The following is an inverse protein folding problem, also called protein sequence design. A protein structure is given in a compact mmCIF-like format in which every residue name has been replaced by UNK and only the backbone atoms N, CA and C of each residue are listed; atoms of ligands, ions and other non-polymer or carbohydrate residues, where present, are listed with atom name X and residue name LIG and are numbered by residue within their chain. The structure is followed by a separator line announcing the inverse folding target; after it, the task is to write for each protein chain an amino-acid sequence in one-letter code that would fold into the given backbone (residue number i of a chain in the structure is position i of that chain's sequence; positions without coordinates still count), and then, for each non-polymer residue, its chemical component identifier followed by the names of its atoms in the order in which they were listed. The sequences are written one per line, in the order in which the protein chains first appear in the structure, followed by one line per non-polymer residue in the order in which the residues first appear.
data_IF_733975667194
#
_entry.id   IF_733975667194
#
_cell.length_a   1.000
_cell.length_b   1.000
_cell.length_c   1.000
_cell.angle_alpha   90.00
_cell.angle_beta   90.00
_cell.angle_gamma   90.00
#
_symmetry.space_group_name_H-M   'P 1'
#
loop_
_entity.id
_entity.type
_entity.pdbx_description
1 polymer ?
#
# COMPACT_ATOMS: atom_id res chain seq x y z
N UNK A 1 -18.96 -11.22 -21.53
CA UNK A 1 -17.69 -10.75 -21.41
C UNK A 1 -17.85 -9.31 -22.74
N UNK A 2 -18.27 -8.32 -22.67
CA UNK A 2 -19.04 -6.94 -23.26
C UNK A 2 -18.67 -5.82 -23.48
N UNK A 3 -17.19 -5.68 -22.16
CA UNK A 3 -16.76 -4.18 -22.03
C UNK A 3 -15.76 -3.88 -23.28
N UNK A 4 -15.00 -4.68 -23.83
CA UNK A 4 -13.38 -4.25 -24.27
C UNK A 4 -13.97 -3.20 -25.87
N UNK A 5 -15.38 -3.14 -26.33
CA UNK A 5 -15.86 -2.99 -27.03
C UNK A 5 -15.34 -1.12 -27.99
N UNK A 6 -16.50 -1.05 -26.23
CA UNK A 6 -16.74 0.65 -25.96
C UNK A 6 -15.40 1.61 -26.10
N UNK A 7 -14.10 1.24 -25.60
CA UNK A 7 -13.03 2.45 -25.52
C UNK A 7 -12.39 2.36 -26.56
N UNK A 8 -12.38 1.15 -27.41
CA UNK A 8 -11.32 1.27 -28.59
C UNK A 8 -12.18 2.20 -29.68
N UNK A 9 -13.82 3.27 -29.40
CA UNK A 9 -13.88 3.73 -30.12
C UNK A 9 -14.01 5.20 -29.68
N UNK A 10 -13.55 5.69 -28.33
CA UNK A 10 -13.14 7.41 -27.60
C UNK A 10 -11.80 7.41 -28.07
N UNK A 11 -10.69 6.50 -28.14
CA UNK A 11 -9.41 6.48 -28.45
C UNK A 11 -9.27 7.09 -29.88
N UNK A 12 -10.04 6.46 -30.83
CA UNK A 12 -9.68 6.78 -32.66
C UNK A 12 -10.59 8.27 -32.27
N UNK A 13 -11.78 8.63 -32.04
CA UNK A 13 -12.58 10.61 -32.30
C UNK A 13 -11.44 11.52 -31.67
N UNK A 14 -10.67 10.78 -30.46
CA UNK A 14 -9.63 11.92 -30.05
C UNK A 14 -8.48 12.34 -31.24
N UNK A 15 -7.66 11.40 -32.25
CA UNK A 15 -6.70 11.40 -32.57
C UNK A 15 -7.18 12.36 -33.70
N UNK A 16 -8.48 12.27 -33.86
CA UNK A 16 -8.58 12.92 -34.89
C UNK A 16 -8.94 14.55 -35.15
N UNK A 17 -8.86 14.68 -33.74
CA UNK A 17 -9.45 15.90 -32.94
C UNK A 17 -7.87 17.00 -33.02
N UNK A 18 -6.66 16.24 -33.35
CA UNK A 18 -5.54 17.09 -33.58
C UNK A 18 -5.03 18.20 -31.95
N UNK A 19 -5.50 17.49 -31.02
CA UNK A 19 -5.12 17.63 -29.59
C UNK A 19 -4.06 17.29 -29.28
N UNK A 20 -2.95 18.04 -29.26
CA UNK A 20 -1.60 17.79 -28.96
C UNK A 20 -1.75 17.29 -27.50
N UNK A 21 -1.94 16.07 -27.00
CA UNK A 21 -2.02 15.61 -25.73
C UNK A 21 -0.62 15.22 -25.24
N UNK A 22 -0.58 16.20 -24.40
CA UNK A 22 0.91 15.80 -23.45
C UNK A 22 1.23 14.54 -23.00
N UNK A 23 2.50 13.92 -23.78
CA UNK A 23 2.50 12.42 -23.70
C UNK A 23 2.82 12.04 -22.19
N UNK A 24 3.40 12.94 -20.86
CA UNK A 24 3.49 12.83 -19.77
C UNK A 24 1.94 12.20 -19.27
N UNK A 25 0.87 12.99 -20.15
CA UNK A 25 -0.60 12.88 -19.41
C UNK A 25 -1.34 11.12 -19.75
N UNK A 26 -0.26 10.19 -20.43
CA UNK A 26 -0.56 9.10 -20.81
C UNK A 26 -0.34 8.04 -20.42
N UNK A 27 0.90 8.17 -18.98
CA UNK A 27 0.92 7.41 -18.13
C UNK A 27 0.39 6.86 -17.11
N UNK A 28 -0.41 7.30 -16.04
CA UNK A 28 -1.30 7.47 -15.03
C UNK A 28 -2.52 7.00 -14.86
N UNK A 29 -2.79 5.85 -15.18
CA UNK A 29 -3.87 4.74 -14.61
C UNK A 29 -3.12 3.46 -14.59
N UNK A 30 -2.52 3.46 -14.22
CA UNK A 30 -2.02 1.35 -13.66
C UNK A 30 -3.43 1.45 -12.63
N UNK A 31 -4.44 0.63 -13.42
CA UNK A 31 -5.65 0.15 -12.73
C UNK A 31 -5.11 -0.60 -11.47
N UNK A 32 -5.36 -0.45 -10.29
CA UNK A 32 -5.00 -1.07 -9.21
C UNK A 32 -6.38 -1.91 -8.96
N UNK A 33 -6.16 -3.25 -8.89
CA UNK A 33 -6.75 -4.69 -8.40
C UNK A 33 -7.62 -4.39 -7.06
N UNK A 34 -8.36 -3.84 -6.39
CA UNK A 34 -8.82 -4.04 -5.06
C UNK A 34 -9.02 -5.71 -4.49
N UNK A 35 -8.07 -5.67 -3.56
CA UNK A 35 -8.19 -7.06 -2.90
C UNK A 35 -9.23 -7.24 -1.85
N UNK A 36 -9.07 -6.37 -0.80
CA UNK A 36 -10.24 -6.14 0.51
C UNK A 36 -10.53 -4.99 1.45
N UNK A 37 -11.00 -4.92 2.18
CA UNK A 37 -11.43 -3.09 2.89
C UNK A 37 -11.20 -4.34 4.10
N UNK A 38 -10.21 -3.97 5.25
CA UNK A 38 -9.79 -4.30 6.60
C UNK A 38 -10.10 -3.17 7.82
N UNK A 39 -11.23 -2.80 8.19
CA UNK A 39 -11.50 -1.75 8.88
C UNK A 39 -10.70 -0.44 8.22
N UNK A 40 -10.20 0.67 9.07
CA UNK A 40 -10.20 1.59 8.12
C UNK A 40 -8.91 1.16 6.92
N UNK A 41 -8.18 0.20 6.49
CA UNK A 41 -7.60 -0.08 5.29
C UNK A 41 -7.71 -0.54 4.22
N UNK A 42 -7.74 0.02 2.91
CA UNK A 42 -8.10 -0.52 2.06
C UNK A 42 -6.63 -1.22 1.34
N UNK A 43 -7.04 -1.95 0.36
CA UNK A 43 -5.77 -2.96 0.08
C UNK A 43 -6.07 -3.09 -1.41
N UNK A 44 -4.88 -2.55 -2.36
CA UNK A 44 -4.90 -3.18 -3.64
C UNK A 44 -3.67 -3.72 -3.91
N UNK A 45 -3.77 -4.34 -5.09
CA UNK A 45 -2.51 -5.16 -6.09
C UNK A 45 -1.97 -3.89 -7.12
N UNK A 46 -0.75 -3.52 -7.07
CA UNK A 46 -0.63 -2.65 -8.11
C UNK A 46 -0.02 -4.10 -9.04
N UNK A 47 0.04 -3.40 -10.61
CA UNK A 47 0.52 -3.93 -11.99
C UNK A 47 2.14 -4.40 -11.70
N UNK A 48 2.85 -3.63 -10.60
CA UNK A 48 4.09 -3.71 -10.59
C UNK A 48 4.34 -4.61 -9.08
N UNK A 49 3.17 -5.38 -9.04
CA UNK A 49 2.81 -6.67 -8.00
C UNK A 49 3.42 -6.17 -6.41
N UNK A 50 3.08 -4.70 -6.30
CA UNK A 50 3.56 -4.26 -4.88
C UNK A 50 2.14 -4.02 -4.36
N UNK A 51 2.09 -4.88 -2.96
CA UNK A 51 0.77 -4.44 -1.87
C UNK A 51 0.24 -2.93 -1.85
N UNK A 52 -0.59 -2.25 -1.95
CA UNK A 52 -0.96 -0.70 -1.70
C UNK A 52 -2.20 -0.95 -0.43
N UNK A 53 -1.93 -0.78 0.49
CA UNK A 53 -2.40 -0.18 1.96
C UNK A 53 -2.62 0.98 1.73
N UNK A 54 -3.94 1.21 2.02
CA UNK A 54 -4.42 2.64 1.83
C UNK A 54 -5.13 3.09 3.17
N UNK A 55 -4.95 3.82 4.43
CA UNK A 55 -5.95 4.25 5.64
C UNK A 55 -6.76 5.29 5.16
N UNK A 56 -8.15 5.00 5.32
CA UNK A 56 -9.24 6.07 5.34
C UNK A 56 -10.05 6.38 6.47
N UNK A 57 -9.24 7.78 6.50
CA UNK A 57 -9.52 8.28 8.01
C UNK A 57 -11.49 8.31 8.34
N UNK A 58 -11.98 8.46 7.17
CA UNK A 58 -13.59 8.42 7.70
C UNK A 58 -14.11 7.08 8.08
N UNK A 59 -13.43 6.23 7.87
CA UNK A 59 -13.60 5.17 8.49
C UNK A 59 -13.10 4.83 10.05
N UNK A 60 -13.73 3.85 10.57
CA UNK A 60 -13.66 3.32 12.16
C UNK A 60 -11.95 3.50 12.41
N UNK A 61 -11.92 3.66 13.37
CA UNK A 61 -10.63 3.42 13.89
C UNK A 61 -9.58 2.10 14.05
N UNK A 62 -8.73 2.08 13.76
CA UNK A 62 -7.78 0.85 13.85
C UNK A 62 -7.87 0.46 14.87
N UNK A 63 -8.58 -1.33 14.92
CA UNK A 63 -7.82 -2.10 15.98
C UNK A 63 -7.11 -3.23 15.65
N UNK A 64 -6.94 -3.75 17.00
CA UNK A 64 -5.94 -4.95 16.93
C UNK A 64 -6.23 -5.87 16.10
N UNK A 65 -7.55 -6.11 15.90
CA UNK A 65 -8.14 -7.42 14.97
C UNK A 65 -7.90 -6.73 13.81
N UNK A 66 -8.33 -5.68 13.38
CA UNK A 66 -7.88 -5.54 11.80
C UNK A 66 -6.52 -5.50 11.62
N UNK A 67 -5.31 -5.12 11.97
CA UNK A 67 -4.36 -5.89 12.27
C UNK A 67 -3.95 -7.46 11.83
N UNK A 68 -4.38 -8.04 12.83
CA UNK A 68 -4.04 -9.69 12.56
C UNK A 68 -4.78 -9.74 10.81
N UNK A 69 -6.07 -9.35 11.21
CA UNK A 69 -7.05 -9.51 9.66
C UNK A 69 -6.03 -9.51 8.18
N UNK A 70 -5.44 -8.18 8.91
CA UNK A 70 -4.01 -7.47 7.58
C UNK A 70 -3.09 -8.70 7.10
N UNK A 71 -2.57 -9.05 8.30
CA UNK A 71 -1.31 -9.76 8.28
C UNK A 71 -1.65 -11.19 7.59
N UNK A 72 -2.81 -11.63 7.76
CA UNK A 72 -3.51 -13.18 6.71
C UNK A 72 -3.58 -12.61 6.11
N UNK A 73 -4.19 -11.39 5.18
CA UNK A 73 -4.23 -11.21 3.99
C UNK A 73 -3.08 -11.04 2.88
N UNK A 74 -2.03 -10.66 3.88
CA UNK A 74 -0.01 -10.16 3.26
C UNK A 74 0.13 -11.81 2.90
N UNK A 75 -0.04 -12.67 4.32
CA UNK A 75 -0.24 -13.97 3.76
C UNK A 75 -0.32 -14.80 2.74
N UNK A 76 -1.53 -14.89 2.61
CA UNK A 76 -1.81 -15.70 1.60
C UNK A 76 -1.87 -14.73 0.25
N UNK A 77 -1.32 -13.46 -0.04
CA UNK A 77 -1.00 -12.52 -1.04
C UNK A 77 0.73 -13.07 -1.31
N UNK A 78 1.30 -13.40 -0.12
CA UNK A 78 3.06 -14.20 -0.42
C UNK A 78 2.54 -15.15 -1.06
N UNK A 79 1.57 -16.51 -0.59
CA UNK A 79 1.67 -17.37 -1.40
C UNK A 79 0.90 -17.74 -2.92
N UNK A 80 -0.10 -16.74 -3.12
CA UNK A 80 -0.71 -16.65 -4.41
C UNK A 80 0.70 -15.88 -5.39
N UNK A 81 1.09 -14.93 -4.61
CA UNK A 81 2.29 -14.57 -5.79
C UNK A 81 3.46 -15.57 -5.92
N UNK A 82 3.93 -16.43 -4.97
CA UNK A 82 5.39 -17.54 -4.73
C UNK A 82 6.28 -16.48 -4.16
N UNK A 83 6.03 -15.30 -3.63
CA UNK A 83 6.89 -14.44 -3.31
C UNK A 83 6.88 -13.55 -2.30
N UNK A 84 7.99 -12.86 -1.56
CA UNK A 84 7.94 -12.47 -0.73
C UNK A 84 7.32 -10.69 -1.54
N UNK A 85 6.52 -10.22 -0.18
CA UNK A 85 5.97 -9.05 -0.75
C UNK A 85 6.54 -7.78 -0.85
N UNK A 86 6.33 -7.04 -1.51
CA UNK A 86 6.80 -5.59 -1.45
C UNK A 86 5.53 -4.74 -1.07
N UNK A 87 5.45 -4.23 0.18
CA UNK A 87 4.26 -3.44 0.60
C UNK A 87 4.59 -1.97 0.89
N UNK A 88 3.56 -1.03 -0.07
CA UNK A 88 3.86 0.50 0.02
C UNK A 88 2.10 0.15 1.37
N UNK A 89 2.32 0.96 2.47
CA UNK A 89 1.36 1.69 3.22
C UNK A 89 1.43 2.86 3.68
N UNK A 90 0.19 3.72 3.17
CA UNK A 90 -0.34 5.27 3.36
C UNK A 90 -0.93 5.49 4.41
N UNK A 91 -0.31 5.43 5.10
CA UNK A 91 -0.77 6.19 6.47
C UNK A 91 -1.04 7.96 6.79
N UNK A 92 -0.62 8.72 5.86
CA UNK A 92 -0.87 10.19 5.32
C UNK A 92 -1.69 10.90 6.40
N UNK A 93 -3.03 10.55 6.26
CA UNK A 93 -4.33 10.68 6.58
C UNK A 93 -4.91 10.18 8.30
N UNK A 94 -3.85 9.41 8.84
CA UNK A 94 -3.87 8.28 9.53
C UNK A 94 -3.41 9.74 10.90
N UNK A 95 -4.66 9.98 11.98
CA UNK A 95 -4.06 10.96 12.53
C UNK A 95 -3.54 10.10 14.00
N UNK A 96 -3.31 9.39 14.81
CA UNK A 96 -2.74 9.21 15.19
C UNK A 96 -2.95 7.45 15.72
N UNK A 97 -2.07 6.29 16.25
CA UNK A 97 -1.87 5.15 16.29
C UNK A 97 -2.70 4.54 17.74
N UNK A 98 -3.44 3.71 17.60
CA UNK A 98 -4.20 3.82 19.28
C UNK A 98 -3.24 2.80 20.28
N UNK A 99 -3.01 3.12 21.29
CA UNK A 99 -2.14 2.20 22.54
C UNK A 99 -2.57 0.82 21.85
N UNK A 100 -2.92 0.59 21.98
CA UNK A 100 -3.41 -1.18 22.10
C UNK A 100 -2.82 -2.09 20.76
N UNK A 101 -3.12 -1.14 19.35
CA UNK A 101 -2.30 -1.33 18.21
C UNK A 101 -0.75 -0.92 18.20
N UNK A 102 -0.20 0.26 18.72
CA UNK A 102 1.06 0.15 19.20
C UNK A 102 1.88 -0.89 19.86
N UNK A 103 1.03 -1.27 21.16
CA UNK A 103 1.39 -2.13 21.82
C UNK A 103 1.73 -3.68 21.15
N UNK A 104 0.50 -4.17 20.25
CA UNK A 104 0.54 -5.22 19.22
C UNK A 104 1.61 -5.40 18.30
N UNK A 105 1.38 -3.83 17.43
CA UNK A 105 2.68 -4.09 16.77
C UNK A 105 3.80 -4.61 16.96
N UNK A 106 4.55 -4.60 18.56
CA UNK A 106 5.57 -4.54 19.06
C UNK A 106 5.85 -6.02 19.97
N UNK A 107 4.62 -6.42 19.68
CA UNK A 107 4.24 -8.27 20.39
C UNK A 107 5.25 -9.15 19.27
N UNK A 108 5.65 -10.55 19.45
CA UNK A 108 6.43 -10.80 18.65
C UNK A 108 5.83 -11.76 17.76
N UNK A 109 4.45 -11.73 17.89
CA UNK A 109 3.63 -12.41 16.91
C UNK A 109 3.58 -11.57 15.35
N UNK A 110 3.46 -10.05 16.20
CA UNK A 110 3.92 -9.47 14.42
C UNK A 110 5.09 -9.68 13.80
N UNK A 111 6.21 -9.91 14.39
CA UNK A 111 7.54 -9.77 14.41
C UNK A 111 7.96 -11.40 13.61
N UNK A 112 6.56 -12.45 13.68
CA UNK A 112 6.98 -13.16 12.61
C UNK A 112 6.74 -13.30 11.52
N UNK A 113 5.58 -12.27 11.02
CA UNK A 113 4.90 -11.81 9.95
C UNK A 113 6.23 -11.41 8.68
N UNK A 114 7.48 -11.33 9.28
CA UNK A 114 8.82 -10.11 8.60
C UNK A 114 8.38 -11.56 7.44
N UNK A 115 8.74 -12.63 7.52
CA UNK A 115 9.22 -14.05 6.24
C UNK A 115 8.34 -13.49 4.87
N UNK A 116 7.34 -13.09 5.16
CA UNK A 116 6.32 -13.17 3.94
C UNK A 116 6.54 -11.86 3.16
N UNK A 117 7.39 -10.42 3.41
CA UNK A 117 7.55 -9.50 3.13
C UNK A 117 8.58 -8.96 3.01
N UNK A 118 9.64 -8.58 2.09
CA UNK A 118 10.92 -8.21 1.76
C UNK A 118 11.23 -6.78 1.98
N UNK A 119 10.17 -5.68 1.35
CA UNK A 119 10.39 -4.38 2.37
C UNK A 119 9.26 -4.10 2.48
N UNK A 120 9.09 -3.11 3.32
CA UNK A 120 7.67 -1.71 3.78
C UNK A 120 8.04 -0.59 3.10
N UNK A 121 7.26 0.09 2.64
CA UNK A 121 7.17 1.36 2.73
C UNK A 121 6.25 2.03 3.10
N UNK A 122 6.68 2.69 4.64
CA UNK A 122 5.49 3.59 4.69
C UNK A 122 5.45 5.31 4.63
N UNK A 123 4.08 5.34 4.10
CA UNK A 123 4.19 6.87 3.35
C UNK A 123 3.26 7.82 4.82
N UNK A 124 3.88 8.81 5.55
CA UNK A 124 3.56 8.82 6.82
C UNK A 124 3.17 10.71 7.01
N UNK A 125 2.41 11.42 7.66
CA UNK A 125 2.61 12.71 7.68
C UNK A 125 3.66 13.01 8.90
N UNK A 126 3.95 14.17 8.86
CA UNK A 126 5.30 14.06 9.65
C UNK A 126 5.03 14.42 11.57
N UNK A 127 3.78 14.33 11.43
CA UNK A 127 3.09 14.80 13.10
C UNK A 127 3.63 13.06 13.34
N UNK A 128 2.69 11.91 12.37
CA UNK A 128 2.49 10.57 12.85
C UNK A 128 4.38 10.07 13.07
N UNK A 129 5.26 10.35 11.57
CA UNK A 129 7.17 10.07 12.02
C UNK A 129 7.43 10.27 13.33
N UNK A 130 7.36 11.17 13.96
CA UNK A 130 8.04 11.23 15.23
C UNK A 130 6.95 9.78 16.21
N UNK A 131 6.11 9.58 16.14
CA UNK A 131 5.73 8.94 17.04
C UNK A 131 5.90 7.05 16.64
N UNK A 132 5.98 7.15 15.31
CA UNK A 132 6.39 5.91 14.72
C UNK A 132 7.77 5.53 14.64
N UNK A 133 8.46 6.93 14.67
CA UNK A 133 10.21 6.25 14.84
C UNK A 133 10.78 5.25 15.98
N UNK A 134 10.19 5.29 16.94
CA UNK A 134 11.06 4.48 17.88
C UNK A 134 9.60 3.43 17.96
N UNK A 135 8.81 2.91 17.26
CA UNK A 135 8.24 1.59 17.07
C UNK A 135 8.92 0.92 15.80
N UNK A 136 9.19 1.56 15.14
CA UNK A 136 9.83 1.12 13.43
C UNK A 136 11.07 0.87 14.07
N UNK A 137 12.29 1.20 14.80
CA UNK A 137 13.82 0.40 15.64
C UNK A 137 13.24 -0.95 16.03
N UNK A 138 11.75 -1.00 17.15
CA UNK A 138 11.55 -2.52 17.24
C UNK A 138 10.73 -3.35 16.63
N UNK A 139 10.28 -3.11 15.34
CA UNK A 139 9.90 -3.71 14.35
C UNK A 139 10.70 -4.03 13.17
N UNK A 140 12.29 -3.81 13.19
CA UNK A 140 13.28 -3.60 11.77
C UNK A 140 13.60 -5.50 12.08
N UNK A 141 13.77 -6.08 12.94
CA UNK A 141 14.37 -7.64 12.51
C UNK A 141 13.96 -8.48 11.84
N UNK A 142 14.36 -8.09 10.76
CA UNK A 142 14.64 -9.29 9.35
C UNK A 142 13.63 -8.80 8.08
N UNK A 143 13.35 -7.65 8.81
CA UNK A 143 12.75 -6.37 6.79
C UNK A 143 13.11 -5.35 7.42
N UNK A 144 13.21 -5.03 5.64
CA UNK A 144 13.65 -3.64 5.55
C UNK A 144 12.29 -2.77 5.43
N UNK A 145 11.94 -1.38 6.44
CA UNK A 145 11.49 -1.08 6.32
C UNK A 145 12.28 0.89 5.76
N UNK A 146 11.36 1.40 5.52
CA UNK A 146 11.64 2.68 5.23
C UNK A 146 10.35 3.72 5.16
N UNK A 147 10.39 5.09 5.55
CA UNK A 147 9.85 6.12 5.76
C UNK A 147 9.88 7.07 4.30
N UNK A 148 8.95 7.67 4.15
CA UNK A 148 8.83 8.52 3.25
C UNK A 148 7.61 9.55 3.05
N UNK A 149 7.89 10.36 2.50
CA UNK A 149 6.70 11.46 2.72
C UNK A 149 5.61 11.69 1.64
N UNK A 150 6.27 11.28 0.51
CA UNK A 150 5.66 11.15 -0.89
C UNK A 150 5.40 9.82 -1.27
N UNK A 151 3.99 8.94 -1.70
CA UNK A 151 4.02 7.87 -2.29
C UNK A 151 5.15 7.58 -3.60
N UNK A 152 5.22 8.62 -4.14
CA UNK A 152 6.01 8.36 -5.62
C UNK A 152 7.28 8.11 -5.68
N UNK A 153 8.30 8.56 -4.35
CA UNK A 153 9.01 8.28 -3.70
C UNK A 153 9.44 6.66 -2.89
N UNK A 154 7.77 6.18 -2.46
CA UNK A 154 8.18 5.04 -1.83
C UNK A 154 8.17 4.51 -2.85
N UNK A 155 7.07 4.38 -3.96
CA UNK A 155 7.71 3.39 -5.24
C UNK A 155 8.41 3.34 -6.01
N UNK A 156 8.96 4.21 -6.18
CA UNK A 156 10.38 4.27 -6.99
C UNK A 156 11.52 3.31 -6.41
N UNK A 157 11.63 3.54 -4.50
CA UNK A 157 12.46 2.70 -3.80
C UNK A 157 12.22 1.41 -3.59
N UNK A 158 10.77 0.92 -3.82
CA UNK A 158 10.06 -0.47 -3.66
C UNK A 158 11.12 -0.88 -5.26
N UNK A 159 10.39 -0.76 -6.45
CA UNK A 159 10.52 -1.01 -7.83
C UNK A 159 12.40 -1.22 -8.42
N UNK A 160 13.20 -0.78 -6.97
CA UNK A 160 14.71 -0.65 -6.72
C UNK A 160 14.65 -2.12 -6.36
N UNK A 161 14.52 -2.66 -5.41
CA UNK A 161 14.72 -4.16 -4.79
C UNK A 161 14.33 -5.57 -5.23
#
# INVERSE_FOLDING_TARGET
MLGNKYYFFLFKKMYISGKNINPQIIMMTEELIRLKSIGPIDYYLRPDKIIYAKFDASKKSLTVKDIDESLLLLEEQAKIQGQALLVLVNLHQMPSLPIEVRKHLRSKEVSQFHENSKATALVISNSLSRLLGNLLLTLVTGQVIKLFATEEKAIDWLKQL
#
